data_IF_219919070188
#
_entry.id   IF_219919070188
#
_cell.length_a   1.000
_cell.length_b   1.000
_cell.length_c   1.000
_cell.angle_alpha   90.00
_cell.angle_beta   90.00
_cell.angle_gamma   90.00
#
_symmetry.space_group_name_H-M   'P 1'
#
loop_
_entity.id
_entity.type
_entity.pdbx_description
1 polymer ?
#
# COMPACT_ATOMS: atom_id res chain seq x y z
N UNK A 1 30.92 -17.32 -1.56
CA UNK A 1 30.33 -16.21 -0.44
C UNK A 1 31.20 -16.93 0.64
N UNK A 2 31.91 -15.90 1.48
CA UNK A 2 32.59 -16.31 2.73
C UNK A 2 31.62 -17.09 3.54
N UNK A 3 31.97 -17.67 4.45
CA UNK A 3 31.34 -18.07 6.08
C UNK A 3 31.29 -16.99 6.61
N UNK A 4 31.70 -15.94 7.14
CA UNK A 4 31.23 -14.84 7.83
C UNK A 4 29.82 -14.13 7.08
N UNK A 5 29.12 -14.56 6.04
CA UNK A 5 28.47 -13.51 5.25
C UNK A 5 27.18 -14.34 5.71
N UNK A 6 27.65 -15.26 6.43
CA UNK A 6 25.97 -16.32 6.65
C UNK A 6 25.33 -15.86 7.43
N UNK A 7 23.95 -15.25 7.33
CA UNK A 7 22.84 -15.03 8.51
C UNK A 7 21.98 -15.85 8.83
N UNK A 8 22.25 -16.00 9.60
CA UNK A 8 21.55 -17.38 10.39
C UNK A 8 22.20 -18.89 10.30
N UNK A 9 21.56 -19.56 10.00
CA UNK A 9 22.09 -21.37 10.36
C UNK A 9 21.98 -21.51 9.10
N UNK A 10 22.87 -22.73 8.39
CA UNK A 10 23.12 -23.03 6.84
C UNK A 10 21.81 -24.19 6.87
N UNK A 11 20.88 -23.89 6.00
CA UNK A 11 19.73 -24.73 5.94
C UNK A 11 18.53 -24.68 5.97
N UNK A 12 18.46 -23.14 7.09
CA UNK A 12 17.07 -22.51 7.64
C UNK A 12 16.59 -21.21 6.57
N UNK A 13 17.45 -21.26 5.51
CA UNK A 13 17.01 -19.71 5.19
C UNK A 13 15.81 -19.57 4.25
N UNK A 14 15.05 -20.87 3.91
CA UNK A 14 13.07 -20.71 3.74
C UNK A 14 12.38 -20.19 4.90
N UNK A 15 12.73 -20.51 5.84
CA UNK A 15 12.07 -20.38 7.41
C UNK A 15 12.09 -19.22 7.41
N UNK A 16 13.60 -18.39 7.86
CA UNK A 16 13.97 -16.98 7.82
C UNK A 16 13.09 -16.28 6.61
N UNK A 17 13.23 -16.17 5.43
CA UNK A 17 12.76 -15.84 4.18
C UNK A 17 11.00 -15.38 4.36
N UNK A 18 10.49 -16.67 3.97
CA UNK A 18 8.52 -16.76 5.15
C UNK A 18 8.29 -16.33 6.12
N UNK A 19 9.17 -16.42 7.20
CA UNK A 19 9.18 -15.22 8.76
C UNK A 19 9.25 -14.05 8.55
N UNK A 20 10.29 -13.16 7.42
CA UNK A 20 10.19 -11.79 7.10
C UNK A 20 9.04 -11.45 5.93
N UNK A 21 8.76 -12.37 5.15
CA UNK A 21 7.56 -12.20 4.06
C UNK A 21 6.02 -12.03 4.93
N UNK A 22 5.84 -13.01 6.19
CA UNK A 22 4.55 -12.39 6.93
C UNK A 22 4.74 -10.95 7.41
N UNK A 23 5.76 -10.85 8.49
CA UNK A 23 5.59 -9.55 8.80
C UNK A 23 5.47 -8.37 7.44
N UNK A 24 6.40 -8.39 6.49
CA UNK A 24 6.31 -7.38 5.27
C UNK A 24 4.74 -7.38 4.58
N UNK A 25 3.84 -8.56 4.88
CA UNK A 25 2.62 -8.66 4.17
C UNK A 25 1.12 -7.64 4.70
N UNK A 26 1.83 -7.91 6.39
CA UNK A 26 1.22 -6.63 7.35
C UNK A 26 1.61 -5.59 6.82
N UNK A 27 3.00 -4.69 6.94
CA UNK A 27 3.07 -3.68 6.34
C UNK A 27 2.65 -3.09 5.27
N UNK A 28 2.49 -3.78 3.93
CA UNK A 28 2.52 -3.26 3.11
C UNK A 28 0.35 -3.33 2.75
N UNK A 29 -0.20 -3.95 3.55
CA UNK A 29 -1.87 -3.61 3.78
C UNK A 29 -1.76 -2.52 4.85
N UNK A 30 -1.10 -2.23 5.87
CA UNK A 30 -1.18 -0.99 6.20
C UNK A 30 -1.06 0.19 5.60
N UNK A 31 0.21 -0.27 4.48
CA UNK A 31 0.54 1.29 3.60
C UNK A 31 -0.64 1.26 2.55
N UNK A 32 -1.47 0.35 2.02
CA UNK A 32 -2.08 0.27 0.76
C UNK A 32 -3.59 0.87 1.93
N UNK A 33 -3.54 0.63 2.93
CA UNK A 33 -5.06 1.51 3.83
C UNK A 33 -4.46 3.48 3.95
N UNK A 34 -3.46 3.72 4.07
CA UNK A 34 -2.90 4.57 3.97
C UNK A 34 -3.39 5.54 2.62
N UNK A 35 -2.96 5.17 1.00
CA UNK A 35 -2.65 5.45 0.29
C UNK A 35 -4.36 5.68 -0.38
N UNK A 36 -4.79 4.50 -0.03
CA UNK A 36 -6.61 4.58 -0.11
C UNK A 36 -7.22 5.76 0.12
N UNK A 37 -7.01 5.75 1.58
CA UNK A 37 -7.95 7.38 2.16
C UNK A 37 -7.07 8.70 1.48
N UNK A 38 -5.98 8.14 1.13
CA UNK A 38 -5.33 10.11 1.09
C UNK A 38 -6.03 9.80 -0.55
N UNK A 39 -6.01 9.00 -1.13
CA UNK A 39 -6.55 9.16 -2.59
C UNK A 39 -7.82 9.25 -2.61
N UNK A 40 -8.64 8.94 -1.69
CA UNK A 40 -9.98 9.17 -1.31
C UNK A 40 -10.40 10.44 -1.19
N UNK A 41 -9.26 11.04 0.05
CA UNK A 41 -9.67 12.55 0.40
C UNK A 41 -9.83 13.22 -0.57
N UNK A 42 -8.40 13.51 -1.69
CA UNK A 42 -7.95 14.10 -3.02
C UNK A 42 -9.25 14.05 -3.55
N UNK A 43 -9.42 12.92 -3.55
CA UNK A 43 -10.62 12.81 -5.18
C UNK A 43 -12.12 13.57 -4.68
N UNK A 44 -12.66 13.12 -3.34
CA UNK A 44 -13.67 13.41 -2.54
C UNK A 44 -13.60 15.56 -2.89
N UNK A 45 -12.42 15.68 -2.53
CA UNK A 45 -12.37 17.90 -2.39
C UNK A 45 -12.20 18.18 -3.85
N UNK A 46 -11.62 17.54 -4.97
CA UNK A 46 -11.90 17.47 -6.86
C UNK A 46 -12.91 17.51 -7.25
N UNK A 47 -13.86 16.33 -6.75
CA UNK A 47 -15.27 16.13 -7.57
C UNK A 47 -16.02 17.01 -6.60
N UNK A 48 -15.78 17.66 -5.56
CA UNK A 48 -16.84 18.74 -4.82
C UNK A 48 -16.77 20.52 -5.37
N UNK A 49 -14.94 20.93 -5.84
CA UNK A 49 -15.03 21.66 -6.58
C UNK A 49 -15.24 21.91 -7.65
N UNK A 50 -14.79 20.50 -8.76
CA UNK A 50 -14.84 20.74 -10.06
C UNK A 50 -16.44 20.41 -10.76
N UNK A 51 -16.46 21.90 -11.48
CA UNK A 51 -17.61 22.22 -12.73
C UNK A 51 -17.39 21.80 -14.04
N UNK A 52 -18.01 21.10 -14.25
CA UNK A 52 -18.60 20.51 -15.97
C UNK A 52 -19.87 20.74 -16.29
N UNK A 53 -20.21 20.81 -17.51
CA UNK A 53 -21.78 20.39 -17.88
C UNK A 53 -22.78 21.44 -17.11
N UNK A 54 -22.41 22.58 -16.45
CA UNK A 54 -23.39 23.50 -15.93
C UNK A 54 -23.89 22.68 -14.01
N UNK A 55 -22.66 22.05 -14.02
CA UNK A 55 -22.48 21.53 -12.09
C UNK A 55 -21.40 21.06 -11.87
N UNK A 56 -21.18 20.48 -10.67
CA UNK A 56 -20.51 19.68 -10.25
C UNK A 56 -20.15 18.57 -10.09
N UNK A 57 -18.72 18.14 -10.49
CA UNK A 57 -19.03 16.88 -10.67
C UNK A 57 -19.21 15.71 -10.20
N UNK A 58 -19.23 15.84 -8.77
CA UNK A 58 -19.75 15.23 -7.60
C UNK A 58 -21.30 15.07 -7.61
N UNK A 59 -22.49 16.28 -8.29
CA UNK A 59 -23.50 16.02 -8.89
C UNK A 59 -24.43 15.19 -9.35
N UNK A 60 -23.50 14.61 -10.49
CA UNK A 60 -23.80 13.72 -11.66
C UNK A 60 -24.00 12.29 -11.21
N UNK A 61 -25.42 11.87 -10.72
CA UNK A 61 -25.34 10.27 -10.65
C UNK A 61 -24.15 8.93 -11.35
N UNK A 62 -23.80 8.51 -10.11
CA UNK A 62 -22.73 7.38 -11.31
C UNK A 62 -23.59 6.38 -11.54
#
# INVERSE_FOLDING_TARGET
VLAKNLLGKEGKGYKYAVSMLNVGRIGIGAQMVGICQGTFDKTISHTKERKQFGQRIADFQI
#
